data_IF_993201869552
#
_entry.id   IF_993201869552
#
_cell.length_a   1.000
_cell.length_b   1.000
_cell.length_c   1.000
_cell.angle_alpha   90.00
_cell.angle_beta   90.00
_cell.angle_gamma   90.00
#
_symmetry.space_group_name_H-M   'P 1'
#
loop_
_entity.id
_entity.type
_entity.pdbx_description
1 polymer ?
#
# COMPACT_ATOMS: atom_id res chain seq x y z
N UNK A 1 -16.21 18.31 2.60
CA UNK A 1 -16.34 16.93 2.43
C UNK A 1 -16.52 17.24 4.28
N UNK A 2 -17.49 16.01 4.33
CA UNK A 2 -17.54 15.73 5.81
C UNK A 2 -17.26 13.90 6.00
N UNK A 3 -15.94 14.46 7.01
CA UNK A 3 -15.24 13.13 7.16
C UNK A 3 -15.98 12.15 8.28
N UNK A 4 -16.62 11.09 7.58
CA UNK A 4 -16.84 10.14 9.19
C UNK A 4 -16.31 8.96 9.42
N UNK A 5 -15.59 9.05 10.52
CA UNK A 5 -14.60 7.99 10.78
C UNK A 5 -15.24 6.37 11.45
N UNK A 6 -14.27 5.44 11.07
CA UNK A 6 -14.84 4.23 12.10
C UNK A 6 -14.33 4.57 13.61
N UNK A 7 -15.24 4.79 14.12
CA UNK A 7 -15.29 4.84 15.84
C UNK A 7 -14.13 3.93 16.42
N UNK A 8 -14.09 2.69 15.73
CA UNK A 8 -13.32 1.25 16.33
C UNK A 8 -11.74 1.64 15.97
N UNK A 9 -11.11 2.03 14.91
CA UNK A 9 -10.28 2.34 14.46
C UNK A 9 -10.09 4.08 15.08
N UNK A 10 -10.29 4.91 14.67
CA UNK A 10 -10.13 6.32 14.97
C UNK A 10 -10.58 6.91 16.17
N UNK A 11 -10.21 7.16 16.94
CA UNK A 11 -10.83 7.85 18.10
C UNK A 11 -11.22 9.77 18.06
N UNK A 12 -10.67 10.39 17.06
CA UNK A 12 -11.05 11.72 16.58
C UNK A 12 -10.27 11.92 15.17
N UNK A 13 -11.15 13.18 14.70
CA UNK A 13 -10.33 13.26 13.66
C UNK A 13 -10.32 15.29 13.52
N UNK A 14 -9.68 15.82 13.48
CA UNK A 14 -8.87 17.25 13.50
C UNK A 14 -8.72 18.00 12.63
N UNK A 15 -8.93 19.33 11.75
CA UNK A 15 -8.44 19.88 11.11
C UNK A 15 -7.54 20.79 11.57
N UNK A 16 -5.83 20.89 10.73
CA UNK A 16 -5.00 21.60 11.66
C UNK A 16 -4.16 22.43 10.91
N UNK A 17 -3.85 23.29 10.79
CA UNK A 17 -3.31 24.16 10.12
C UNK A 17 -1.91 23.59 9.60
N UNK A 18 -1.42 23.30 8.64
CA UNK A 18 -0.19 23.01 8.81
C UNK A 18 1.06 23.92 9.43
N UNK A 19 1.09 24.32 9.78
CA UNK A 19 2.52 25.96 10.87
C UNK A 19 1.66 25.08 12.00
N UNK A 20 0.96 24.45 12.28
CA UNK A 20 0.22 23.88 14.17
C UNK A 20 0.82 22.80 13.68
N UNK A 21 0.50 22.06 12.63
CA UNK A 21 1.46 20.65 12.85
C UNK A 21 2.81 21.14 12.85
N UNK A 22 3.59 21.77 12.36
CA UNK A 22 5.20 21.93 12.26
C UNK A 22 5.40 21.95 13.36
N UNK A 23 5.13 22.75 14.05
CA UNK A 23 5.45 23.19 15.70
C UNK A 23 4.94 21.77 16.54
N UNK A 24 3.85 20.92 16.42
CA UNK A 24 3.63 19.78 17.00
C UNK A 24 4.91 18.97 16.87
N UNK A 25 5.23 18.92 15.39
CA UNK A 25 6.17 18.04 15.22
C UNK A 25 8.08 18.06 16.20
N UNK A 26 7.96 19.48 16.11
CA UNK A 26 9.15 20.00 17.41
C UNK A 26 8.86 19.93 18.82
N UNK A 27 7.45 19.51 19.07
CA UNK A 27 7.28 19.25 20.26
C UNK A 27 6.90 20.64 21.04
N UNK A 28 6.27 21.20 19.85
CA UNK A 28 6.13 22.93 20.66
C UNK A 28 4.46 23.32 20.41
N UNK A 29 4.15 24.32 21.24
CA UNK A 29 2.54 24.36 21.30
C UNK A 29 1.87 23.45 21.91
N UNK A 30 0.57 23.73 21.93
CA UNK A 30 -0.46 23.07 22.78
C UNK A 30 -0.63 21.65 22.38
N UNK A 31 -0.23 20.85 20.95
CA UNK A 31 0.11 19.79 20.79
C UNK A 31 1.97 18.94 20.68
N UNK A 32 2.21 19.75 21.40
CA UNK A 32 3.59 18.72 21.15
C UNK A 32 3.46 17.83 22.04
N UNK A 33 3.02 17.42 22.81
CA UNK A 33 2.90 16.10 23.64
C UNK A 33 2.32 14.87 22.80
N UNK A 34 1.96 15.15 21.90
CA UNK A 34 1.02 14.10 20.96
C UNK A 34 2.39 13.60 20.52
N UNK A 35 2.26 11.57 20.04
CA UNK A 35 2.84 11.24 19.73
C UNK A 35 2.38 10.94 18.42
N UNK A 36 3.69 11.30 17.77
CA UNK A 36 3.50 11.34 15.96
C UNK A 36 3.89 10.58 15.69
N UNK A 37 3.27 9.51 14.50
CA UNK A 37 3.41 8.05 13.88
C UNK A 37 4.97 8.26 13.25
N UNK A 38 6.09 7.70 13.53
CA UNK A 38 7.49 7.67 13.01
C UNK A 38 7.46 7.68 11.05
N UNK A 39 6.85 7.60 10.75
CA UNK A 39 6.45 7.36 8.92
C UNK A 39 5.75 8.90 8.70
N UNK A 40 4.78 9.47 9.34
CA UNK A 40 4.70 10.44 9.02
C UNK A 40 5.20 11.92 9.55
N UNK A 41 5.96 12.01 10.73
CA UNK A 41 7.24 12.59 10.96
C UNK A 41 8.81 12.76 9.65
N UNK A 42 8.28 11.35 9.24
CA UNK A 42 9.62 11.54 8.42
C UNK A 42 9.09 12.45 6.91
N UNK A 43 7.93 11.84 6.32
CA UNK A 43 7.27 12.75 5.65
C UNK A 43 7.29 13.65 5.69
N UNK A 44 7.32 14.41 6.53
CA UNK A 44 6.57 16.03 7.33
C UNK A 44 8.21 16.55 6.89
N UNK A 45 9.05 16.28 7.55
CA UNK A 45 10.58 16.42 7.47
C UNK A 45 11.34 16.12 6.20
N UNK A 46 11.00 15.54 5.34
CA UNK A 46 11.64 15.45 4.40
C UNK A 46 10.61 16.56 3.01
N UNK A 47 9.25 16.28 2.98
CA UNK A 47 8.59 17.07 1.66
C UNK A 47 7.78 18.01 2.37
N UNK A 48 7.25 18.32 3.37
CA UNK A 48 6.51 19.14 3.92
C UNK A 48 7.20 20.02 4.51
N UNK A 49 7.97 20.13 5.17
CA UNK A 49 8.55 21.26 5.91
C UNK A 49 9.23 22.43 5.36
N UNK A 50 10.16 21.43 4.05
CA UNK A 50 11.19 22.41 3.67
C UNK A 50 10.31 22.73 2.28
N UNK A 51 9.53 22.61 2.10
CA UNK A 51 8.57 23.56 1.11
C UNK A 51 7.49 24.67 1.80
N UNK A 52 7.97 24.87 2.93
CA UNK A 52 7.36 25.83 3.89
C UNK A 52 5.94 25.65 4.52
N UNK A 53 5.38 24.07 4.67
CA UNK A 53 4.37 23.46 5.36
C UNK A 53 3.24 23.95 4.22
N UNK A 54 3.51 24.80 3.00
CA UNK A 54 2.25 24.81 1.87
C UNK A 54 1.93 23.54 1.47
N UNK A 55 1.00 22.82 1.19
CA UNK A 55 0.53 21.66 0.63
C UNK A 55 0.27 22.40 -0.61
N UNK A 56 -0.24 23.69 -1.38
CA UNK A 56 -0.16 24.31 -2.46
C UNK A 56 0.78 24.08 -3.33
N UNK A 57 1.81 24.06 -3.35
CA UNK A 57 3.26 24.52 -3.22
C UNK A 57 3.72 23.16 -3.15
N UNK A 58 3.54 22.32 -2.64
CA UNK A 58 3.82 21.19 -2.33
C UNK A 58 3.34 20.16 -3.45
N UNK A 59 1.83 20.42 -3.52
CA UNK A 59 1.04 19.80 -4.80
C UNK A 59 1.83 20.19 -6.02
N UNK A 60 1.77 21.45 -6.44
CA UNK A 60 1.99 22.48 -7.64
C UNK A 60 4.04 21.56 -7.63
N UNK A 61 4.82 21.31 -6.87
CA UNK A 61 6.12 20.52 -7.19
C UNK A 61 6.11 19.63 -7.29
N UNK A 62 5.08 18.82 -6.78
CA UNK A 62 5.23 17.19 -7.03
C UNK A 62 4.08 16.87 -8.88
N UNK A 63 3.77 18.52 -9.24
CA UNK A 63 3.29 17.68 -10.32
C UNK A 63 4.05 18.68 -11.38
N UNK A 64 5.09 19.94 -11.21
CA UNK A 64 6.28 19.92 -12.12
C UNK A 64 7.27 18.74 -11.70
N UNK A 65 7.83 18.25 -11.18
CA UNK A 65 8.70 17.32 -10.98
C UNK A 65 8.55 15.99 -12.01
N UNK A 66 6.96 15.88 -12.25
CA UNK A 66 6.36 14.45 -12.87
C UNK A 66 6.32 15.04 -14.52
N UNK A 67 6.64 16.16 -14.59
CA UNK A 67 6.99 16.83 -15.59
C UNK A 67 7.98 16.99 -16.58
N UNK A 68 9.48 16.91 -15.43
CA UNK A 68 10.32 16.71 -15.48
C UNK A 68 11.54 15.57 -15.10
N UNK A 69 10.69 14.02 -14.87
CA UNK A 69 10.98 12.77 -14.95
C UNK A 69 11.28 12.41 -16.50
N UNK A 70 12.05 13.79 -17.36
CA UNK A 70 12.59 13.05 -19.03
C UNK A 70 11.36 12.32 -19.45
N UNK A 71 11.43 12.06 -20.48
CA UNK A 71 10.68 10.75 -21.32
C UNK A 71 11.26 9.70 -20.63
N UNK A 72 10.19 9.29 -19.72
CA UNK A 72 9.82 8.14 -18.92
C UNK A 72 9.98 7.32 -20.40
N UNK A 73 10.81 6.14 -20.56
CA UNK A 73 10.46 5.60 -21.73
C UNK A 73 9.76 4.62 -21.39
N UNK A 74 8.26 4.57 -21.69
CA UNK A 74 7.10 4.18 -21.63
C UNK A 74 7.22 2.43 -22.03
N UNK A 75 8.13 2.40 -23.44
CA UNK A 75 8.50 1.02 -24.07
C UNK A 75 8.80 -0.28 -22.97
N UNK A 76 8.65 0.54 -22.31
CA UNK A 76 9.04 -1.00 -21.29
C UNK A 76 7.55 -1.11 -20.19
N UNK A 77 6.87 0.42 -20.02
CA UNK A 77 5.76 0.62 -19.26
C UNK A 77 4.47 0.35 -20.26
N UNK A 78 4.22 -1.10 -20.25
CA UNK A 78 2.68 -1.54 -21.11
C UNK A 78 1.82 -0.55 -21.06
N UNK A 79 2.19 0.27 -20.96
CA UNK A 79 1.38 1.98 -20.71
C UNK A 79 1.54 2.74 -22.22
N UNK A 80 0.26 2.00 -22.92
CA UNK A 80 0.42 2.96 -24.44
C UNK A 80 -0.70 4.74 -24.16
N UNK A 81 -0.37 5.30 -25.09
CA UNK A 81 -0.70 7.10 -25.21
C UNK A 81 -2.12 6.43 -25.26
N UNK A 82 -2.90 7.52 -24.05
CA UNK A 82 -4.16 7.60 -23.80
C UNK A 82 -4.81 6.16 -22.63
N UNK A 83 -4.09 4.89 -22.59
CA UNK A 83 -4.62 4.36 -21.11
C UNK A 83 -4.56 5.57 -20.41
N UNK A 84 -5.42 5.04 -19.40
CA UNK A 84 -5.84 5.81 -17.75
C UNK A 84 -4.75 4.66 -17.22
N UNK A 85 -4.04 5.37 -15.70
CA UNK A 85 -3.17 4.50 -14.74
C UNK A 85 -4.07 2.95 -14.34
N UNK A 86 -5.35 3.35 -14.14
CA UNK A 86 -5.80 1.86 -13.88
C UNK A 86 -5.82 0.90 -14.51
N UNK A 87 -5.49 0.93 -16.30
CA UNK A 87 -5.15 0.34 -17.05
C UNK A 87 -4.12 -0.09 -17.00
N UNK A 88 -3.02 0.75 -17.23
CA UNK A 88 -1.63 0.39 -16.81
C UNK A 88 -1.50 -0.63 -15.61
N UNK A 89 -1.87 -0.25 -14.69
CA UNK A 89 -1.54 -0.93 -13.28
C UNK A 89 -2.24 -2.37 -13.38
N UNK A 90 -3.35 -2.60 -14.11
CA UNK A 90 -3.99 -3.83 -14.67
C UNK A 90 -2.90 -4.83 -15.10
N UNK A 91 -2.17 -4.64 -15.86
CA UNK A 91 -1.31 -5.18 -16.31
C UNK A 91 0.08 -5.92 -15.61
N UNK A 92 0.39 -5.18 -14.80
CA UNK A 92 1.51 -5.13 -13.30
C UNK A 92 0.41 -6.31 -12.51
N UNK A 93 -0.12 -5.87 -12.30
CA UNK A 93 -1.50 -6.70 -11.49
C UNK A 93 -1.32 -8.18 -11.94
N UNK A 94 -1.64 -8.78 -13.30
CA UNK A 94 -1.45 -9.43 -13.51
C UNK A 94 -0.37 -10.42 -13.45
N UNK A 95 1.06 -9.49 -13.86
CA UNK A 95 1.77 -10.61 -13.55
C UNK A 95 2.52 -10.69 -12.08
N UNK A 96 1.88 -9.81 -11.70
CA UNK A 96 2.48 -9.92 -10.14
C UNK A 96 1.48 -11.17 -9.49
N UNK A 97 0.16 -11.11 -9.90
CA UNK A 97 -0.73 -12.36 -9.72
C UNK A 97 0.17 -13.88 -9.96
N UNK A 98 0.46 -13.67 -11.55
CA UNK A 98 0.84 -15.49 -11.45
C UNK A 98 1.85 -15.33 -11.32
N UNK A 99 3.31 -14.70 -10.40
CA UNK A 99 4.25 -14.59 -9.83
C UNK A 99 4.20 -15.24 -8.14
N UNK A 100 3.35 -14.65 -7.58
CA UNK A 100 2.07 -15.20 -6.51
C UNK A 100 1.70 -16.40 -6.52
N UNK A 101 1.01 -16.77 -7.06
CA UNK A 101 0.35 -18.35 -8.14
C UNK A 101 1.36 -19.18 -7.99
N UNK A 102 2.49 -18.48 -9.30
CA UNK A 102 3.52 -19.60 -9.07
C UNK A 102 4.53 -19.92 -7.89
N UNK A 103 5.20 -18.83 -7.07
CA UNK A 103 5.42 -19.23 -5.86
C UNK A 103 5.01 -20.17 -4.98
N UNK A 104 3.39 -20.00 -4.67
CA UNK A 104 2.55 -20.82 -4.26
C UNK A 104 2.22 -22.07 -4.39
N UNK A 105 2.21 -22.44 -5.68
CA UNK A 105 2.35 -23.64 -6.60
C UNK A 105 3.22 -25.04 -6.26
N UNK A 106 4.35 -24.27 -5.36
CA UNK A 106 5.68 -25.16 -4.41
C UNK A 106 4.78 -25.76 -3.41
N UNK A 107 3.66 -25.59 -3.07
CA UNK A 107 2.99 -26.44 -1.81
C UNK A 107 2.78 -27.56 -2.08
N UNK A 108 2.41 -28.71 -1.57
CA UNK A 108 2.26 -29.91 -1.76
C UNK A 108 0.98 -30.23 -1.15
N UNK A 109 0.57 -29.61 0.30
CA UNK A 109 -0.41 -30.24 0.95
C UNK A 109 -1.40 -29.34 0.80
N UNK A 110 -2.41 -29.64 -0.18
CA UNK A 110 -3.47 -28.93 -0.78
C UNK A 110 -4.55 -28.46 0.58
N UNK A 111 -4.71 -28.39 1.45
CA UNK A 111 -4.97 -27.77 2.53
C UNK A 111 -4.70 -26.44 2.74
N UNK A 112 -3.29 -26.61 2.90
CA UNK A 112 -2.65 -25.31 2.98
C UNK A 112 -2.48 -24.71 1.79
N UNK A 113 -2.37 -25.21 0.72
CA UNK A 113 -2.21 -24.43 -0.38
C UNK A 113 -3.20 -23.56 -1.00
N UNK A 114 -4.75 -24.00 -0.24
CA UNK A 114 -5.72 -23.62 -0.38
C UNK A 114 -6.32 -22.61 0.93
N UNK A 115 -5.35 -22.29 1.42
CA UNK A 115 -5.74 -21.41 2.57
C UNK A 115 -4.77 -20.56 2.50
N UNK A 116 -3.80 -20.53 2.33
CA UNK A 116 -2.60 -19.41 1.42
C UNK A 116 -3.24 -18.87 0.67
N UNK A 117 -3.76 -19.30 -0.30
CA UNK A 117 -4.37 -18.81 -2.09
C UNK A 117 -5.70 -18.26 -1.77
N UNK A 118 -6.45 -18.89 -0.42
CA UNK A 118 -7.73 -18.26 -0.36
C UNK A 118 -8.24 -16.30 -0.06
N UNK A 119 -7.38 -15.91 0.52
CA UNK A 119 -8.08 -14.54 0.29
C UNK A 119 -7.38 -14.04 -1.17
N UNK A 120 -6.52 -14.34 -2.08
CA UNK A 120 -6.58 -13.59 -3.24
C UNK A 120 -7.29 -13.86 -3.90
N UNK A 121 -8.53 -15.10 -3.61
CA UNK A 121 -9.69 -14.71 -4.62
C UNK A 121 -10.93 -13.61 -4.18
N UNK A 122 -10.88 -13.40 -3.22
CA UNK A 122 -11.24 -11.78 -2.67
C UNK A 122 -10.74 -10.62 -3.22
N UNK A 123 -9.84 -10.79 -4.48
CA UNK A 123 -9.31 -9.76 -5.77
C UNK A 123 -8.62 -8.61 -5.04
N UNK A 124 -8.29 -7.59 -5.28
CA UNK A 124 -7.50 -6.58 -4.78
C UNK A 124 -6.83 -5.80 -5.63
N UNK A 125 -6.56 -4.58 -4.92
CA UNK A 125 -6.05 -3.61 -6.15
C UNK A 125 -4.09 -4.09 -6.54
N UNK A 126 -3.36 -5.10 -5.77
CA UNK A 126 -2.07 -5.40 -5.80
C UNK A 126 -1.07 -4.14 -5.92
N UNK A 127 -1.48 -3.10 -5.35
CA UNK A 127 -0.43 -2.14 -5.29
C UNK A 127 0.73 -1.70 -4.12
N UNK A 128 0.83 -2.74 -3.35
CA UNK A 128 2.33 -2.97 -2.69
C UNK A 128 3.12 -4.19 -3.55
N UNK A 129 2.04 -4.69 -4.23
CA UNK A 129 3.14 -5.95 -4.82
C UNK A 129 3.76 -5.37 -6.71
N UNK A 130 3.09 -4.36 -7.24
CA UNK A 130 3.28 -3.73 -7.85
C UNK A 130 4.52 -2.70 -8.08
N UNK A 131 4.21 -2.12 -6.55
CA UNK A 131 5.40 -0.86 -6.43
C UNK A 131 6.66 -1.03 -6.68
N UNK A 132 7.27 -2.26 -6.13
CA UNK A 132 8.80 -2.39 -6.29
C UNK A 132 8.83 -2.38 -7.52
N UNK A 133 8.13 -3.29 -8.96
CA UNK A 133 8.36 -2.82 -10.58
C UNK A 133 8.22 -1.22 -10.92
N UNK A 134 7.17 -0.82 -10.21
CA UNK A 134 7.43 0.66 -10.99
C UNK A 134 8.90 1.89 -10.05
N UNK A 135 8.89 1.28 -9.09
CA UNK A 135 9.98 2.59 -8.53
C UNK A 135 11.57 1.60 -9.31
N UNK A 136 11.19 0.50 -9.34
CA UNK A 136 12.64 -0.18 -10.79
C UNK A 136 12.97 0.65 -11.76
N UNK A 137 11.41 0.70 -12.02
CA UNK A 137 11.41 1.19 -13.72
C UNK A 137 11.68 2.74 -13.47
N UNK A 138 11.33 3.55 -12.42
CA UNK A 138 11.32 4.51 -12.55
C UNK A 138 12.85 5.33 -12.12
N UNK A 139 13.83 4.42 -11.59
CA UNK A 139 15.14 4.69 -11.09
C UNK A 139 16.03 4.30 -11.89
N UNK A 140 15.90 3.24 -13.08
CA UNK A 140 17.07 2.65 -13.49
C UNK A 140 16.11 1.17 -14.55
N UNK A 141 16.99 0.46 -14.54
CA UNK A 141 16.61 -0.83 -15.16
C UNK A 141 15.68 -2.23 -14.43
N UNK A 142 14.57 -2.02 -14.42
CA UNK A 142 13.81 -3.05 -13.84
C UNK A 142 13.90 -4.15 -14.03
N UNK A 143 13.70 -5.78 -13.73
CA UNK A 143 13.91 -6.87 -14.11
C UNK A 143 12.91 -7.57 -13.27
N UNK A 144 12.41 -8.76 -13.39
CA UNK A 144 11.55 -9.67 -13.40
C UNK A 144 11.87 -10.28 -11.34
N UNK A 145 13.04 -9.69 -11.17
CA UNK A 145 13.17 -10.12 -10.15
C UNK A 145 12.24 -9.01 -8.57
N UNK A 146 12.07 -7.75 -9.91
CA UNK A 146 10.78 -6.96 -8.96
C UNK A 146 9.20 -7.16 -8.61
N UNK A 147 9.18 -8.05 -9.83
CA UNK A 147 8.03 -9.10 -9.40
C UNK A 147 7.63 -9.98 -8.47
N UNK A 148 9.11 -10.62 -8.15
CA UNK A 148 9.11 -11.58 -6.87
C UNK A 148 9.30 -11.24 -5.67
N UNK A 149 10.15 -9.67 -5.53
CA UNK A 149 10.06 -9.17 -4.44
C UNK A 149 8.69 -8.50 -4.44
N UNK A 150 7.47 -8.08 -5.25
CA UNK A 150 6.22 -7.99 -4.88
C UNK A 150 5.73 -8.99 -4.00
N UNK A 151 5.40 -9.87 -5.43
CA UNK A 151 4.85 -11.18 -4.39
C UNK A 151 5.20 -11.56 -3.22
N UNK A 152 6.36 -11.54 -2.72
CA UNK A 152 7.00 -11.67 -1.34
C UNK A 152 6.35 -10.71 -0.60
N UNK A 153 6.35 -9.60 -0.70
CA UNK A 153 5.42 -8.17 0.05
C UNK A 153 4.05 -8.57 0.10
N UNK A 154 3.65 -9.00 -0.88
CA UNK A 154 2.30 -9.23 -0.67
C UNK A 154 1.36 -10.50 -0.15
N UNK A 155 2.46 -11.59 -0.29
CA UNK A 155 2.03 -12.81 0.27
C UNK A 155 2.27 -12.65 2.05
N UNK A 156 3.50 -11.92 1.92
CA UNK A 156 3.39 -11.55 3.84
C UNK A 156 2.51 -10.53 4.60
N UNK A 157 1.91 -9.76 3.25
CA UNK A 157 0.62 -8.47 3.62
C UNK A 157 -0.37 -9.73 3.55
N UNK A 158 -1.01 -10.77 2.75
CA UNK A 158 -1.79 -11.66 3.12
C UNK A 158 -1.57 -12.60 4.48
N UNK A 159 -0.36 -13.00 4.50
CA UNK A 159 -0.27 -13.73 6.50
C UNK A 159 -0.76 -12.60 7.61
N UNK A 160 -0.19 -11.36 7.21
CA UNK A 160 -0.65 -10.16 8.38
C UNK A 160 -2.53 -10.12 8.20
N UNK A 161 -2.76 -10.01 7.49
CA UNK A 161 -4.28 -10.24 7.66
C UNK A 161 -5.00 -11.42 7.98
N UNK A 162 -4.47 -12.86 7.58
CA UNK A 162 -4.89 -13.65 8.41
C UNK A 162 -4.80 -13.55 9.51
N UNK A 163 -3.60 -13.46 10.22
CA UNK A 163 -3.43 -13.14 11.72
C UNK A 163 -4.37 -12.17 12.70
N UNK A 164 -4.33 -11.19 11.38
CA UNK A 164 -5.44 -9.85 12.09
C UNK A 164 -7.06 -10.37 12.24
N UNK A 165 -7.40 -11.35 11.12
CA UNK A 165 -8.71 -12.24 11.45
C UNK A 165 -9.18 -13.21 12.40
N UNK A 166 -7.65 -13.68 12.36
CA UNK A 166 -7.83 -14.61 14.15
C UNK A 166 -7.77 -13.59 15.59
N UNK A 167 -6.94 -13.00 15.28
CA UNK A 167 -6.89 -12.06 16.51
C UNK A 167 -8.16 -11.02 16.79
N UNK A 168 -8.63 -10.39 15.73
CA UNK A 168 -9.87 -9.53 16.13
C UNK A 168 -11.05 -10.96 15.47
N UNK A 169 -11.28 -11.87 15.78
CA UNK A 169 -12.25 -12.68 15.73
C UNK A 169 -13.15 -12.33 14.87
N UNK A 170 -12.37 -11.89 13.30
CA UNK A 170 -13.36 -10.98 12.19
C UNK A 170 -14.16 -12.53 11.32
N UNK A 171 -14.92 -12.93 10.70
CA UNK A 171 -15.72 -14.10 10.48
C UNK A 171 -15.49 -13.67 8.84
N UNK A 172 -15.27 -12.38 8.20
CA UNK A 172 -15.47 -12.14 6.98
C UNK A 172 -14.63 -10.88 6.62
N UNK A 173 -13.62 -11.78 5.04
CA UNK A 173 -12.68 -10.57 4.64
C UNK A 173 -12.87 -10.36 3.23
N UNK A 174 -13.68 -9.20 2.88
CA UNK A 174 -13.14 -8.90 1.06
C UNK A 174 -14.42 -9.77 0.40
N UNK A 175 -15.70 -9.91 0.92
CA UNK A 175 -16.61 -10.30 1.37
C UNK A 175 -16.91 -11.94 0.92
N UNK A 176 -15.64 -12.23 1.08
CA UNK A 176 -15.33 -14.21 1.97
C UNK A 176 -15.30 -14.18 3.01
N UNK A 177 -15.47 -15.68 3.38
CA UNK A 177 -15.28 -15.91 4.88
C UNK A 177 -13.72 -15.94 5.16
N UNK A 178 -13.60 -15.70 6.39
CA UNK A 178 -11.82 -15.29 6.86
C UNK A 178 -11.08 -17.02 6.78
N UNK A 179 -9.72 -16.84 6.55
CA UNK A 179 -9.44 -18.04 6.74
C UNK A 179 -9.59 -19.24 7.56
N UNK A 180 -9.87 -18.49 9.13
CA UNK A 180 -9.92 -19.47 10.02
C UNK A 180 -11.79 -20.24 9.94
N UNK A 181 -12.01 -19.20 9.92
CA UNK A 181 -13.59 -19.97 9.36
C UNK A 181 -13.53 -20.84 7.84
N UNK A 182 -12.98 -20.97 6.87
CA UNK A 182 -12.72 -21.18 5.60
C UNK A 182 -12.31 -22.70 5.61
N UNK A 183 -11.94 -22.43 6.84
CA UNK A 183 -10.46 -23.77 6.68
C UNK A 183 -10.76 -24.25 8.12
N UNK A 184 -11.80 -24.26 9.66
CA UNK A 184 -11.86 -24.58 10.88
C UNK A 184 -10.69 -24.25 11.36
N UNK A 185 -9.87 -23.45 11.08
CA UNK A 185 -8.83 -23.32 12.18
C UNK A 185 -9.36 -22.61 13.46
N UNK A 186 -9.40 -23.85 14.28
CA UNK A 186 -9.84 -23.22 15.74
C UNK A 186 -8.27 -22.39 16.82
N UNK A 187 -8.61 -21.00 16.99
CA UNK A 187 -8.32 -20.33 17.97
C UNK A 187 -8.55 -21.76 19.63
N UNK A 188 -7.03 -22.49 19.83
CA UNK A 188 -6.75 -23.09 21.02
C UNK A 188 -6.21 -22.28 22.27
#
# INVERSE_FOLDING_TARGET
AEITPNENEISAVRWMDPTVVGKMMNGEGEWGEEIVAPWFRLIWQRFIEPNGCDFKTLANSIVGDIEFCGEVNLDGLSIKPGQNLLGALSVQRELVEQEIMTSLSKMRQERLHGAMTHLFKGGGKRLRAILPRLVGEAVGDANDGHYTLGASIEIIHNFTLVHDDIMDQDPIRRGLDAVHVAYDVRSE
#
